data_IF_685533950970
#
_entry.id   IF_685533950970
#
_cell.length_a   1.000
_cell.length_b   1.000
_cell.length_c   1.000
_cell.angle_alpha   90.00
_cell.angle_beta   90.00
_cell.angle_gamma   90.00
#
_symmetry.space_group_name_H-M   'P 1'
#
loop_
_entity.id
_entity.type
_entity.pdbx_description
1 polymer ?
#
# COMPACT_ATOMS: atom_id res chain seq x y z
N UNK A 1 5.16 -6.29 16.04
CA UNK A 1 5.71 -7.28 15.74
C UNK A 1 6.62 -7.07 14.36
N UNK A 2 7.52 -7.33 14.39
CA UNK A 2 8.57 -7.31 12.94
C UNK A 2 8.08 -7.66 11.49
N UNK A 3 7.56 -7.49 10.59
CA UNK A 3 6.91 -7.81 9.61
C UNK A 3 8.56 -8.83 8.73
N UNK A 4 8.14 -9.68 8.54
CA UNK A 4 8.87 -11.29 8.20
C UNK A 4 9.94 -10.74 7.01
N UNK A 5 11.24 -10.96 7.05
CA UNK A 5 12.19 -10.84 6.36
C UNK A 5 11.73 -10.82 4.57
N UNK A 6 10.54 -11.48 4.25
CA UNK A 6 10.46 -11.52 2.85
C UNK A 6 9.52 -10.14 2.68
N UNK A 7 8.99 -9.44 3.70
CA UNK A 7 8.72 -7.93 2.97
C UNK A 7 9.05 -7.01 2.80
N UNK A 8 10.33 -7.01 3.28
CA UNK A 8 11.43 -5.69 3.46
C UNK A 8 11.86 -5.87 1.53
N UNK A 9 11.53 -6.85 0.74
CA UNK A 9 12.04 -7.39 -0.53
C UNK A 9 11.38 -6.80 -1.70
N UNK A 10 9.89 -6.93 -1.17
CA UNK A 10 9.24 -6.87 -2.35
C UNK A 10 7.71 -5.67 -2.39
N UNK A 11 7.66 -5.14 -2.78
CA UNK A 11 6.11 -4.27 -3.08
C UNK A 11 5.16 -4.96 -3.23
N UNK A 12 3.91 -4.97 -2.39
CA UNK A 12 2.62 -5.91 -2.98
C UNK A 12 2.11 -5.27 -3.84
N UNK A 13 1.59 -5.53 -5.13
CA UNK A 13 0.43 -4.61 -5.96
C UNK A 13 -0.70 -5.45 -6.05
N UNK A 14 -0.99 -6.25 -6.07
CA UNK A 14 -2.11 -7.02 -6.17
C UNK A 14 -1.93 -8.61 -5.54
N UNK A 15 -3.26 -9.32 -4.91
CA UNK A 15 -3.43 -10.34 -4.87
C UNK A 15 -4.44 -11.09 -5.37
N UNK A 16 -3.70 -11.64 -6.37
CA UNK A 16 -4.57 -13.29 -6.85
C UNK A 16 -5.79 -13.70 -6.39
N UNK A 17 -6.82 -13.44 -6.72
CA UNK A 17 -7.96 -14.15 -6.04
C UNK A 17 -8.89 -15.46 -6.83
N UNK A 18 -9.33 -15.45 -7.94
CA UNK A 18 -9.44 -16.44 -8.87
C UNK A 18 -9.26 -16.22 -10.69
N UNK A 19 -9.20 -16.76 -11.29
CA UNK A 19 -9.61 -17.21 -12.92
C UNK A 19 -10.66 -15.75 -13.08
N UNK A 20 -10.23 -15.34 -14.15
CA UNK A 20 -11.19 -14.60 -14.79
C UNK A 20 -11.32 -14.83 -16.69
N UNK A 21 -12.19 -15.03 -17.42
CA UNK A 21 -12.36 -15.32 -18.15
C UNK A 21 -11.74 -16.77 -18.81
N UNK A 22 -11.55 -17.08 -20.05
CA UNK A 22 -10.88 -18.18 -20.64
C UNK A 22 -9.49 -18.08 -21.24
N UNK A 23 -9.07 -16.83 -21.49
CA UNK A 23 -7.52 -16.93 -22.02
C UNK A 23 -6.67 -16.77 -20.74
N UNK A 24 -6.66 -16.86 -19.72
CA UNK A 24 -5.50 -17.44 -18.81
C UNK A 24 -5.46 -15.79 -18.07
N UNK A 25 -6.63 -15.14 -17.82
CA UNK A 25 -6.51 -14.06 -16.87
C UNK A 25 -7.36 -14.08 -15.77
N UNK A 26 -6.89 -13.05 -15.20
CA UNK A 26 -6.69 -13.20 -13.23
C UNK A 26 -7.33 -12.34 -12.53
N UNK A 27 -8.60 -12.54 -11.65
CA UNK A 27 -9.18 -11.33 -11.04
C UNK A 27 -8.45 -11.48 -9.90
N UNK A 28 -7.62 -9.83 -9.41
CA UNK A 28 -7.01 -9.76 -8.17
C UNK A 28 -7.57 -8.56 -7.49
N UNK A 29 -7.30 -8.48 -6.06
CA UNK A 29 -7.74 -7.79 -5.11
C UNK A 29 -6.36 -5.89 -5.29
N UNK A 30 -6.28 -5.11 -5.48
CA UNK A 30 -5.38 -4.17 -5.55
C UNK A 30 -5.01 -3.85 -4.32
N UNK A 31 -3.92 -3.71 -4.22
CA UNK A 31 -2.62 -3.78 -2.49
C UNK A 31 -2.05 -2.63 -2.52
N UNK A 32 -1.67 -2.01 -3.63
CA UNK A 32 -0.87 -0.86 -4.00
C UNK A 32 -1.86 0.51 -3.92
N UNK A 33 -1.06 2.01 -3.58
CA UNK A 33 -1.78 3.03 -3.71
C UNK A 33 -2.02 3.59 -5.34
N UNK A 34 -1.15 2.93 -5.64
CA UNK A 34 -1.00 3.65 -7.46
C UNK A 34 -1.27 2.33 -8.62
N UNK A 35 -2.78 1.59 -8.85
CA UNK A 35 -2.97 1.55 -9.39
C UNK A 35 -2.90 1.47 -10.84
N UNK A 36 -3.04 3.15 -11.33
CA UNK A 36 -2.59 3.26 -12.42
C UNK A 36 -1.09 3.24 -13.10
N UNK A 37 0.04 3.27 -12.08
CA UNK A 37 1.42 2.71 -12.51
C UNK A 37 1.54 0.51 -12.98
N UNK A 38 0.09 0.40 -13.14
CA UNK A 38 0.56 -1.05 -13.87
C UNK A 38 0.39 -0.78 -15.22
N UNK A 39 0.21 0.45 -15.99
CA UNK A 39 0.22 0.61 -17.08
C UNK A 39 1.70 0.71 -17.35
N UNK A 40 2.62 1.51 -16.82
CA UNK A 40 3.95 1.68 -16.94
C UNK A 40 4.98 0.77 -16.41
N UNK A 41 4.30 -0.52 -15.58
CA UNK A 41 4.88 -1.98 -15.63
C UNK A 41 4.72 -3.18 -16.23
N UNK A 42 5.64 -3.53 -17.01
CA UNK A 42 5.72 -4.74 -18.17
C UNK A 42 6.36 -6.47 -17.30
N UNK A 43 7.19 -5.59 -16.28
CA UNK A 43 7.87 -6.84 -15.69
C UNK A 43 7.21 -6.69 -13.53
N UNK A 44 6.67 -8.47 -13.87
CA UNK A 44 6.59 -8.38 -12.42
C UNK A 44 6.93 -9.39 -12.07
N UNK A 45 6.69 -9.83 -10.87
CA UNK A 45 7.12 -11.01 -9.99
C UNK A 45 5.53 -11.56 -9.34
N UNK A 46 5.42 -12.72 -9.26
CA UNK A 46 4.65 -13.98 -8.50
C UNK A 46 5.27 -14.49 -7.29
N UNK A 47 4.86 -13.83 -6.24
CA UNK A 47 5.08 -14.33 -4.81
C UNK A 47 4.69 -15.01 -3.93
N UNK A 48 4.85 -16.35 -3.20
CA UNK A 48 3.56 -17.12 -2.24
C UNK A 48 3.08 -15.84 -1.27
N UNK A 49 2.19 -16.06 -0.91
CA UNK A 49 1.15 -15.02 0.01
C UNK A 49 1.26 -15.80 0.90
N UNK A 50 1.97 -15.14 2.69
CA UNK A 50 2.37 -15.74 3.88
C UNK A 50 1.26 -16.04 4.02
N UNK A 51 -0.21 -15.47 3.75
CA UNK A 51 -1.57 -15.75 4.78
C UNK A 51 -2.27 -16.08 3.62
N UNK A 52 -2.33 -16.81 2.74
CA UNK A 52 -2.89 -17.46 2.01
C UNK A 52 -3.13 -19.08 2.21
N UNK A 53 -4.61 -19.57 3.05
CA UNK A 53 -5.49 -20.16 3.41
C UNK A 53 -5.08 -21.31 2.71
N UNK A 54 -4.58 -21.57 1.80
CA UNK A 54 -4.29 -22.93 1.30
C UNK A 54 -3.05 -23.27 1.20
N UNK A 55 -2.12 -23.21 2.49
CA UNK A 55 -0.91 -23.39 3.02
C UNK A 55 0.30 -22.32 2.38
N UNK A 56 1.29 -22.86 2.63
CA UNK A 56 2.76 -22.16 2.10
C UNK A 56 2.95 -22.73 0.82
N UNK A 57 2.53 -22.22 0.25
CA UNK A 57 2.62 -21.83 -1.45
C UNK A 57 4.25 -21.86 -1.55
N UNK A 58 5.15 -22.45 -1.54
CA UNK A 58 6.73 -23.05 -1.49
C UNK A 58 7.37 -22.45 -2.76
N UNK A 59 6.56 -21.69 -3.48
CA UNK A 59 7.39 -21.67 -4.98
C UNK A 59 8.33 -20.17 -4.31
N UNK A 60 9.48 -20.69 -5.38
CA UNK A 60 10.11 -19.73 -5.95
C UNK A 60 9.98 -18.00 -5.89
N UNK A 61 10.17 -16.83 -5.98
CA UNK A 61 9.43 -15.60 -6.60
C UNK A 61 9.84 -15.86 -8.15
N UNK A 62 8.88 -15.37 -8.99
CA UNK A 62 8.81 -15.99 -10.54
C UNK A 62 8.78 -14.84 -10.92
N UNK A 63 9.43 -14.31 -12.06
CA UNK A 63 8.88 -12.88 -13.03
C UNK A 63 7.94 -13.69 -13.97
N UNK A 64 7.14 -12.74 -14.48
CA UNK A 64 5.98 -12.58 -15.14
C UNK A 64 5.70 -11.35 -16.06
N UNK A 65 5.65 -11.38 -17.42
CA UNK A 65 5.68 -9.84 -18.19
C UNK A 65 3.86 -10.13 -18.63
N UNK A 66 3.58 -8.61 -17.96
CA UNK A 66 2.30 -8.57 -17.73
C UNK A 66 2.18 -7.76 -19.58
N UNK A 67 1.18 -8.25 -19.87
CA UNK A 67 0.50 -8.53 -21.18
C UNK A 67 -0.89 -7.52 -21.66
N UNK A 68 -1.86 -7.20 -20.65
CA UNK A 68 -2.77 -6.39 -20.32
C UNK A 68 -3.28 -6.02 -19.23
N UNK A 69 -4.02 -4.90 -18.92
CA UNK A 69 -4.78 -5.26 -17.71
C UNK A 69 -5.61 -4.17 -17.69
N UNK A 70 -7.07 -4.35 -16.56
CA UNK A 70 -8.15 -3.15 -16.26
C UNK A 70 -8.68 -3.15 -14.86
N UNK A 71 -9.22 -2.07 -14.23
CA UNK A 71 -9.66 -2.18 -13.45
C UNK A 71 -11.26 -2.46 -13.52
N UNK A 72 -11.79 -3.53 -12.61
CA UNK A 72 -13.11 -4.39 -12.98
C UNK A 72 -13.61 -4.30 -10.93
N UNK A 73 -14.60 -4.03 -10.92
CA UNK A 73 -15.82 -4.64 -9.58
C UNK A 73 -14.55 -3.90 -8.37
N UNK A 74 -14.02 -3.08 -8.76
CA UNK A 74 -13.24 -2.32 -7.10
C UNK A 74 -12.09 -3.44 -6.91
N UNK A 75 -11.48 -4.02 -8.34
CA UNK A 75 -10.30 -4.79 -8.22
C UNK A 75 -9.32 -4.59 -9.40
N UNK A 76 -8.43 -5.14 -9.92
CA UNK A 76 -7.71 -5.61 -11.16
C UNK A 76 -7.61 -6.58 -11.73
N UNK A 77 -8.20 -6.78 -12.90
CA UNK A 77 -7.84 -7.89 -13.79
C UNK A 77 -6.42 -7.90 -14.29
N UNK A 78 -5.75 -8.67 -14.55
CA UNK A 78 -4.21 -8.73 -15.10
C UNK A 78 -4.28 -10.00 -15.93
N UNK A 79 -3.94 -10.27 -17.12
CA UNK A 79 -2.77 -10.94 -18.30
C UNK A 79 -1.70 -11.07 -17.91
N UNK A 80 -0.96 -12.58 -17.92
CA UNK A 80 0.15 -12.27 -17.98
C UNK A 80 0.41 -13.01 -19.20
N UNK A 81 1.64 -12.88 -20.27
CA UNK A 81 2.39 -13.30 -21.33
C UNK A 81 2.48 -15.18 -21.18
N UNK A 82 2.41 -15.51 -19.87
CA UNK A 82 2.81 -16.79 -19.45
C UNK A 82 1.62 -17.95 -18.92
N UNK A 83 0.44 -16.99 -19.10
CA UNK A 83 -1.06 -17.68 -18.53
C UNK A 83 -2.01 -18.07 -20.02
N UNK A 84 -2.02 -18.85 -20.14
CA UNK A 84 -2.61 -18.58 -21.75
C UNK A 84 -4.44 -19.49 -21.21
N UNK A 85 -5.06 -20.27 -20.10
CA UNK A 85 -5.49 -21.20 -20.15
C UNK A 85 -6.49 -20.80 -19.01
N UNK A 86 -7.20 -21.58 -18.76
CA UNK A 86 -8.23 -21.37 -17.39
C UNK A 86 -6.92 -22.55 -16.29
N UNK A 87 -6.44 -22.81 -16.53
CA UNK A 87 -5.97 -24.00 -15.46
C UNK A 87 -4.71 -22.93 -15.15
N UNK A 88 -4.29 -22.31 -16.25
CA UNK A 88 -2.64 -21.66 -16.00
C UNK A 88 -2.96 -20.45 -14.84
N UNK A 89 -4.36 -19.51 -14.89
CA UNK A 89 -4.88 -18.91 -14.54
C UNK A 89 -5.12 -19.52 -12.95
N UNK A 90 -5.77 -20.82 -12.75
CA UNK A 90 -6.31 -21.18 -11.27
C UNK A 90 -4.72 -21.73 -10.55
N UNK A 91 -3.90 -21.99 -11.36
CA UNK A 91 -2.65 -22.46 -10.29
C UNK A 91 -1.60 -20.85 -10.22
N UNK A 92 -2.36 -20.24 -10.47
CA UNK A 92 -1.73 -18.42 -10.06
C UNK A 92 -2.63 -17.96 -8.62
N UNK A 93 -3.28 -19.00 -8.09
CA UNK A 93 -4.57 -18.27 -7.27
C UNK A 93 -3.82 -18.32 -5.91
N UNK A 94 -4.10 -17.18 -5.43
CA UNK A 94 -3.59 -16.84 -4.19
C UNK A 94 -1.84 -16.71 -3.98
N UNK A 95 -1.44 -15.92 -4.85
CA UNK A 95 -0.30 -15.53 -5.35
C UNK A 95 -0.18 -14.07 -5.19
N UNK A 96 0.96 -13.49 -4.81
CA UNK A 96 0.57 -11.64 -4.81
C UNK A 96 1.46 -11.55 -5.94
N UNK A 97 1.20 -10.41 -6.86
CA UNK A 97 1.90 -9.78 -7.77
C UNK A 97 2.38 -8.60 -7.21
N UNK A 98 3.88 -8.58 -7.29
CA UNK A 98 4.81 -7.58 -6.79
C UNK A 98 5.80 -7.47 -7.63
N UNK A 99 6.56 -6.18 -7.28
CA UNK A 99 7.52 -5.69 -7.68
C UNK A 99 9.43 -5.68 -6.62
N UNK A 100 10.39 -5.84 -7.15
CA UNK A 100 11.44 -6.00 -5.62
C UNK A 100 11.31 -4.23 -5.89
N UNK A 101 11.51 -4.05 -3.88
CA UNK A 101 12.18 -2.40 -3.85
C UNK A 101 12.58 -2.04 -4.37
N UNK A 102 13.79 -2.31 -4.93
CA UNK A 102 14.28 -1.55 -6.00
C UNK A 102 13.61 -1.16 -7.13
N UNK A 103 12.33 -1.72 -7.56
CA UNK A 103 12.05 -1.42 -8.95
C UNK A 103 10.51 -0.27 -8.60
N UNK A 104 10.81 0.01 -7.24
CA UNK A 104 9.82 0.71 -6.99
C UNK A 104 9.92 1.69 -8.08
N UNK A 105 8.83 2.57 -8.55
CA UNK A 105 8.67 3.89 -9.26
C UNK A 105 9.18 4.81 -8.55
N UNK A 106 9.85 5.79 -8.86
CA UNK A 106 10.21 6.99 -8.47
C UNK A 106 8.63 7.37 -8.22
N UNK A 107 8.56 8.54 -7.14
CA UNK A 107 7.63 8.92 -7.06
C UNK A 107 7.50 10.51 -7.17
N UNK A 108 6.63 10.88 -8.39
CA UNK A 108 7.05 12.56 -8.74
C UNK A 108 6.15 13.86 -8.17
N UNK A 109 7.01 14.38 -7.30
CA UNK A 109 6.51 15.23 -6.67
C UNK A 109 6.26 15.17 -5.30
N UNK A 110 4.86 15.34 -4.77
CA UNK A 110 4.23 14.96 -3.38
C UNK A 110 4.23 13.52 -3.12
N UNK A 111 3.68 12.82 -3.77
CA UNK A 111 3.58 11.59 -3.74
C UNK A 111 4.19 10.76 -3.17
N UNK A 112 3.86 10.21 -1.98
CA UNK A 112 4.52 8.92 -1.28
C UNK A 112 3.65 7.43 -1.52
N UNK A 113 3.98 6.36 -1.01
CA UNK A 113 3.79 5.53 -0.74
C UNK A 113 3.14 5.14 0.58
N UNK A 114 1.82 5.15 1.24
CA UNK A 114 1.42 5.51 2.78
C UNK A 114 1.84 4.12 3.48
N UNK A 115 2.57 3.77 2.86
CA UNK A 115 3.38 2.40 3.90
C UNK A 115 4.44 3.02 4.59
N UNK A 116 4.85 4.12 3.62
CA UNK A 116 6.57 4.95 4.00
C UNK A 116 6.23 5.38 5.24
N UNK A 117 4.79 5.52 5.54
CA UNK A 117 4.69 7.01 6.62
C UNK A 117 4.46 6.26 7.59
N UNK A 118 4.16 5.32 7.82
CA UNK A 118 3.93 4.26 9.26
C UNK A 118 5.55 4.37 9.93
N UNK A 119 5.35 4.83 11.44
CA UNK A 119 6.24 4.89 11.92
C UNK A 119 7.30 6.04 11.89
N UNK A 120 6.54 7.12 10.92
CA UNK A 120 7.35 8.26 11.09
C UNK A 120 6.16 9.37 12.27
N UNK A 121 7.05 10.58 12.37
CA UNK A 121 6.14 11.36 13.64
C UNK A 121 5.66 12.35 12.78
N UNK A 122 4.71 12.28 12.77
CA UNK A 122 3.65 13.60 12.74
C UNK A 122 3.75 14.90 13.04
N UNK A 123 4.00 15.68 13.08
CA UNK A 123 4.37 17.40 13.33
C UNK A 123 3.22 18.47 13.32
N UNK A 124 2.66 19.18 13.57
CA UNK A 124 1.87 20.03 13.64
C UNK A 124 2.44 21.15 13.07
N UNK A 125 2.31 21.94 12.26
CA UNK A 125 2.90 22.90 11.62
C UNK A 125 1.49 24.42 11.08
N UNK A 126 0.69 24.42 11.87
CA UNK A 126 -0.41 25.62 11.91
C UNK A 126 0.50 26.69 12.82
N UNK A 127 1.03 26.01 13.90
CA UNK A 127 1.45 27.11 14.96
C UNK A 127 2.54 28.01 14.52
N UNK A 128 3.47 28.75 15.45
CA UNK A 128 4.81 29.38 15.31
C UNK A 128 6.06 28.58 15.46
N UNK A 129 5.64 27.36 15.57
CA UNK A 129 6.63 26.87 15.84
C UNK A 129 5.90 25.34 15.90
N UNK A 130 6.92 23.95 15.16
CA UNK A 130 6.53 23.00 15.25
C UNK A 130 6.08 21.95 16.55
N UNK A 131 5.20 21.21 16.64
CA UNK A 131 4.50 20.76 17.38
C UNK A 131 4.43 19.03 17.23
N UNK A 132 5.21 17.93 17.94
CA UNK A 132 5.19 16.50 17.82
C UNK A 132 3.82 16.44 17.96
N UNK A 133 3.06 15.72 16.96
CA UNK A 133 2.00 15.07 17.99
C UNK A 133 2.27 13.67 18.19
N UNK A 134 2.73 13.15 17.19
CA UNK A 134 2.90 11.97 17.50
C UNK A 134 3.61 9.88 16.80
N UNK A 135 3.87 9.44 16.41
CA UNK A 135 3.84 8.30 15.38
C UNK A 135 2.83 7.86 14.95
N UNK A 136 3.03 8.16 13.44
CA UNK A 136 2.07 6.87 12.84
C UNK A 136 2.10 5.76 12.89
N UNK A 137 1.10 4.90 12.92
CA UNK A 137 0.80 3.69 14.04
C UNK A 137 0.66 3.02 12.33
N UNK A 138 -0.42 3.16 11.61
CA UNK A 138 -0.82 2.73 10.41
C UNK A 138 -1.95 4.09 9.89
N UNK A 139 -2.43 3.24 8.86
CA UNK A 139 -3.22 4.20 7.84
C UNK A 139 -4.64 3.52 7.39
N UNK A 140 -5.70 3.92 8.13
CA UNK A 140 -7.42 3.69 7.64
C UNK A 140 -7.47 4.26 6.38
N UNK A 141 -8.09 3.37 5.64
CA UNK A 141 -8.58 3.72 4.33
C UNK A 141 -10.23 3.14 4.30
N UNK A 142 -10.53 2.44 5.41
CA UNK A 142 -11.94 2.45 5.27
C UNK A 142 -12.95 3.02 5.20
N UNK A 143 -12.42 4.14 6.43
CA UNK A 143 -13.62 5.14 6.77
C UNK A 143 -13.77 6.09 5.67
N UNK A 144 -13.75 5.96 4.03
CA UNK A 144 -14.01 7.05 3.13
C UNK A 144 -12.58 7.62 2.42
N UNK A 145 -13.30 8.24 1.30
CA UNK A 145 -12.51 8.90 0.24
C UNK A 145 -10.85 9.39 0.84
N UNK A 146 -11.18 9.70 2.02
CA UNK A 146 -10.01 10.75 2.36
C UNK A 146 -9.28 9.09 3.51
N UNK A 147 -7.86 8.74 3.51
CA UNK A 147 -7.32 8.25 4.38
C UNK A 147 -7.06 8.66 5.53
N UNK A 148 -7.28 7.80 6.87
CA UNK A 148 -6.84 8.21 8.34
C UNK A 148 -5.90 7.83 8.83
N UNK A 149 -4.32 9.10 9.37
CA UNK A 149 -3.90 8.59 10.02
C UNK A 149 -4.48 8.26 11.32
N UNK A 150 -3.77 6.82 11.91
CA UNK A 150 -3.67 6.08 13.07
C UNK A 150 -2.68 6.98 13.86
N UNK A 151 -2.72 7.51 14.72
CA UNK A 151 -1.46 8.50 14.97
C UNK A 151 -1.35 8.21 16.71
N UNK A 152 -0.65 7.40 17.29
CA UNK A 152 -0.09 7.24 18.89
C UNK A 152 0.61 9.01 19.40
N UNK A 153 -0.18 9.63 20.06
CA UNK A 153 0.57 10.80 20.55
C UNK A 153 1.35 10.56 21.71
N UNK A 154 2.41 11.66 21.84
CA UNK A 154 3.29 11.80 22.53
C UNK A 154 2.74 11.62 24.42
N UNK A 155 3.35 10.47 24.87
CA UNK A 155 2.86 9.89 26.16
C UNK A 155 1.23 9.93 26.49
N UNK A 156 0.92 9.90 25.29
CA UNK A 156 -0.36 8.67 25.47
C UNK A 156 -0.84 7.47 24.91
N UNK A 157 -1.00 6.71 25.79
CA UNK A 157 -2.05 5.34 24.76
C UNK A 157 -2.65 5.01 24.00
N UNK A 158 -3.84 5.74 23.73
CA UNK A 158 -4.70 6.15 23.12
C UNK A 158 -4.23 7.05 21.35
N UNK A 159 -4.97 6.12 20.53
CA UNK A 159 -4.55 6.93 19.42
C UNK A 159 -5.63 7.49 18.69
N UNK A 160 -5.04 8.50 18.13
CA UNK A 160 -6.37 9.25 17.62
C UNK A 160 -5.84 9.51 15.94
N UNK A 161 -7.01 9.73 15.53
CA UNK A 161 -7.45 9.93 13.87
C UNK A 161 -7.24 10.93 13.44
N UNK A 162 -6.21 11.13 12.36
CA UNK A 162 -5.88 12.28 11.91
C UNK A 162 -5.80 12.38 10.27
N UNK A 163 -7.23 13.25 9.50
CA UNK A 163 -7.43 12.89 7.81
C UNK A 163 -6.15 13.48 7.19
N UNK A 164 -5.76 12.30 6.64
CA UNK A 164 -4.30 12.49 4.99
C UNK A 164 -5.04 13.64 4.17
N UNK A 165 -5.41 14.59 4.46
CA UNK A 165 -5.84 15.31 3.33
C UNK A 165 -4.81 16.30 2.88
N UNK A 166 -4.37 16.47 1.70
CA UNK A 166 -3.15 17.45 0.98
C UNK A 166 -2.78 18.61 0.55
N UNK A 167 -4.58 19.24 1.38
CA UNK A 167 -4.51 20.11 2.20
C UNK A 167 -3.59 21.00 3.19
N UNK A 168 -3.71 19.83 4.16
CA UNK A 168 -3.06 20.02 5.30
C UNK A 168 -1.78 19.44 5.35
N UNK A 169 -0.88 18.70 4.34
CA UNK A 169 0.55 18.76 3.93
C UNK A 169 1.41 19.74 4.04
N UNK A 170 2.05 20.00 4.46
CA UNK A 170 3.43 20.61 4.11
C UNK A 170 4.83 19.96 3.44
N UNK A 171 5.03 19.06 4.53
CA UNK A 171 6.41 18.34 4.22
C UNK A 171 6.47 16.75 4.82
N UNK A 172 6.65 15.74 3.48
CA UNK A 172 7.08 14.66 3.90
C UNK A 172 9.09 14.37 4.03
N UNK A 173 9.29 14.52 4.77
CA UNK A 173 10.85 13.37 4.59
C UNK A 173 10.74 12.06 5.41
N UNK A 174 10.79 11.09 4.24
CA UNK A 174 11.02 9.73 4.84
C UNK A 174 12.61 9.88 5.41
N UNK A 175 13.44 10.26 4.61
CA UNK A 175 14.72 9.81 5.41
C UNK A 175 15.13 10.64 6.86
N UNK A 176 13.90 10.97 7.05
CA UNK A 176 14.44 12.05 8.66
C UNK A 176 13.06 11.31 9.46
N UNK A 177 12.33 10.66 8.93
CA UNK A 177 10.67 9.93 8.62
C UNK A 177 9.92 10.92 9.51
N UNK A 178 9.62 12.30 9.17
CA UNK A 178 9.19 13.38 9.52
C UNK A 178 8.01 13.68 8.70
N UNK A 179 6.80 14.04 9.23
CA UNK A 179 5.74 14.18 8.53
C UNK A 179 4.91 15.48 8.99
N UNK A 180 4.35 16.92 8.32
CA UNK A 180 4.32 17.31 8.80
C UNK A 180 3.03 18.15 7.94
N UNK A 181 1.91 19.05 8.85
CA UNK A 181 0.83 19.06 8.63
C UNK A 181 0.36 20.21 9.24
N UNK A 182 -0.47 20.98 8.32
CA UNK A 182 -0.67 22.56 8.86
C UNK A 182 -2.32 21.57 9.69
N UNK A 183 -2.32 21.54 10.94
CA UNK A 183 -3.80 20.38 11.48
C UNK A 183 -4.52 22.15 11.98
N UNK A 184 -5.77 21.82 11.36
CA UNK A 184 -7.03 22.74 11.79
C UNK A 184 -7.38 22.75 13.31
N UNK A 185 -7.52 23.85 13.98
CA UNK A 185 -7.47 23.70 15.73
C UNK A 185 -8.65 22.97 16.31
N UNK A 186 -8.13 22.40 17.10
CA UNK A 186 -9.53 21.36 18.12
C UNK A 186 -8.99 19.97 17.02
N UNK A 187 -8.57 20.00 16.16
CA UNK A 187 -8.71 18.65 15.67
C UNK A 187 -8.32 17.52 16.44
N UNK A 188 -7.08 17.61 17.21
CA UNK A 188 -6.34 16.24 17.86
C UNK A 188 -7.68 16.44 19.32
N UNK A 189 -7.81 17.28 19.82
CA UNK A 189 -8.81 17.34 20.69
C UNK A 189 -10.24 16.86 20.66
N UNK A 190 -10.46 17.18 19.37
CA UNK A 190 -11.75 16.30 19.16
C UNK A 190 -11.87 14.49 19.09
N UNK A 191 -10.48 14.19 18.59
CA UNK A 191 -10.48 13.23 18.60
C UNK A 191 -9.37 12.17 19.78
N UNK A 192 -9.55 13.14 20.95
CA UNK A 192 -9.15 12.58 22.15
C UNK A 192 -10.44 12.08 22.68
N UNK A 193 -10.44 10.80 23.02
CA UNK A 193 -11.83 10.37 23.96
C UNK A 193 -11.72 10.41 25.45
#
# INVERSE_FOLDING_TARGET
MNPPADQEQWVWLARIRRPQGRKGEVFADILTDFPEKFAERKQLWLIPDPDSPRGKITSAPREVNLHVHWLHKGGIVLHFSQSNSISDADALKGLIVAIPHAHRAALVGDEVYIGDLIGCTLFDVAGPAPKAVGTIMDVDRSAGPVALFVVRPVGSPEEVLIPFAKTYLRLIDLAARRVEMALPEGLIELNTP
#
